data_IF_694795062836
#
_entry.id   IF_694795062836
#
_cell.length_a   1.000
_cell.length_b   1.000
_cell.length_c   1.000
_cell.angle_alpha   90.00
_cell.angle_beta   90.00
_cell.angle_gamma   90.00
#
_symmetry.space_group_name_H-M   'P 1'
#
loop_
_entity.id
_entity.type
_entity.pdbx_description
1 polymer ?
#
# COMPACT_ATOMS: atom_id res chain seq x y z
N UNK A 1 -6.48 -2.53 -7.34
CA UNK A 1 -5.24 -1.97 -8.07
C UNK A 1 -4.34 -3.21 -7.69
N UNK A 2 -2.58 -3.23 -8.25
CA UNK A 2 -1.70 -4.52 -8.16
C UNK A 2 -0.57 -3.41 -8.34
N UNK A 3 0.10 -4.23 -7.53
CA UNK A 3 1.48 -3.62 -7.25
C UNK A 3 2.74 -4.41 -7.03
N UNK A 4 4.06 -3.61 -7.54
CA UNK A 4 5.06 -4.65 -7.47
C UNK A 4 6.13 -3.44 -6.65
N UNK A 5 6.61 -4.31 -5.24
CA UNK A 5 7.83 -3.31 -4.69
C UNK A 5 8.98 -4.30 -4.89
N UNK A 6 9.78 -3.68 -5.11
CA UNK A 6 11.06 -4.75 -5.26
C UNK A 6 11.57 -5.16 -3.96
N UNK A 7 12.47 -5.94 -3.56
CA UNK A 7 13.12 -6.19 -2.71
C UNK A 7 14.06 -4.88 -1.79
N UNK A 8 13.63 -4.74 -0.74
CA UNK A 8 14.17 -3.59 0.26
C UNK A 8 12.99 -2.54 0.12
N UNK A 9 12.72 -2.41 -0.83
CA UNK A 9 11.77 -0.97 -0.70
C UNK A 9 10.59 -1.04 -0.55
N UNK A 10 9.82 0.25 -0.11
CA UNK A 10 8.98 0.46 0.59
C UNK A 10 7.31 1.10 -0.50
N UNK A 11 6.85 0.31 -0.11
CA UNK A 11 5.47 0.69 -1.19
C UNK A 11 4.01 0.97 -0.08
N UNK A 12 3.29 1.49 -0.92
CA UNK A 12 1.64 2.28 0.02
C UNK A 12 2.53 3.11 1.08
N UNK A 13 3.64 3.89 0.31
CA UNK A 13 4.27 4.86 1.19
C UNK A 13 5.02 6.21 0.34
N UNK A 14 4.59 7.31 1.12
CA UNK A 14 4.06 7.54 1.99
C UNK A 14 3.21 7.30 2.75
N UNK A 15 2.95 6.81 4.01
CA UNK A 15 2.24 6.17 4.11
C UNK A 15 0.62 6.99 4.07
N UNK A 16 -0.50 6.31 3.92
CA UNK A 16 -1.74 7.09 3.40
C UNK A 16 -2.89 6.04 4.52
N UNK A 17 -4.19 6.67 4.58
CA UNK A 17 -5.37 6.13 4.96
C UNK A 17 -6.72 6.59 4.04
N UNK A 18 -7.63 5.81 3.79
CA UNK A 18 -9.12 5.77 3.21
C UNK A 18 -10.04 5.31 4.00
N UNK A 19 -10.38 6.15 5.49
CA UNK A 19 -11.08 5.42 6.01
C UNK A 19 -12.30 6.27 6.82
N UNK A 20 -12.21 7.68 6.12
CA UNK A 20 -13.18 8.38 6.57
C UNK A 20 -13.99 9.42 4.93
N UNK A 21 -15.00 9.14 5.00
CA UNK A 21 -15.36 9.77 3.57
C UNK A 21 -15.32 11.58 3.75
N UNK A 22 -14.47 12.66 3.27
CA UNK A 22 -14.27 14.18 3.80
C UNK A 22 -14.46 14.32 1.99
N UNK A 23 -15.23 15.65 2.34
CA UNK A 23 -15.47 16.50 1.17
C UNK A 23 -15.41 17.82 1.10
N UNK A 24 -14.78 18.45 0.56
CA UNK A 24 -14.27 20.32 0.73
C UNK A 24 -15.90 20.87 0.91
N UNK A 25 -15.55 21.91 0.97
CA UNK A 25 -16.74 23.45 0.67
C UNK A 25 -17.71 23.72 -0.12
N UNK A 26 -16.96 22.94 -1.54
CA UNK A 26 -17.56 22.72 -3.22
C UNK A 26 -17.81 21.15 -3.31
N UNK A 27 -17.73 20.42 -2.56
CA UNK A 27 -18.18 19.27 -2.57
C UNK A 27 -17.43 18.08 -3.48
N UNK A 28 -16.04 18.51 -3.53
CA UNK A 28 -14.91 17.58 -4.10
C UNK A 28 -14.57 16.79 -3.04
N UNK A 29 -14.52 15.21 -3.47
CA UNK A 29 -13.99 14.41 -2.62
C UNK A 29 -12.67 14.47 -2.34
N UNK A 30 -12.25 14.05 -0.70
CA UNK A 30 -10.86 14.41 -0.57
C UNK A 30 -10.53 13.19 0.18
N UNK A 31 -11.14 12.61 0.91
CA UNK A 31 -10.73 10.83 0.83
C UNK A 31 -12.18 10.55 0.87
N UNK A 32 -11.90 9.13 0.10
CA UNK A 32 -12.94 7.74 0.59
C UNK A 32 -13.04 7.41 1.40
N UNK A 33 -14.03 6.89 2.07
CA UNK A 33 -13.84 5.45 3.14
C UNK A 33 -13.88 3.67 2.12
N UNK A 34 -13.00 3.38 3.00
CA UNK A 34 -12.90 2.31 1.64
C UNK A 34 -11.94 1.62 2.66
N UNK A 35 -12.66 0.24 2.74
CA UNK A 35 -11.80 -1.24 2.98
C UNK A 35 -10.97 -1.38 2.28
N UNK A 36 -9.74 -1.76 2.18
CA UNK A 36 -8.77 -2.32 1.70
C UNK A 36 -7.92 -3.78 2.19
N UNK A 37 -8.23 -4.73 1.16
CA UNK A 37 -7.12 -6.10 1.52
C UNK A 37 -6.40 -6.34 0.42
N UNK A 38 -5.10 -6.53 0.92
CA UNK A 38 -4.01 -6.81 0.82
C UNK A 38 -3.59 -8.62 0.10
N UNK A 39 -3.62 -9.43 -1.32
CA UNK A 39 -3.54 -10.45 -1.58
C UNK A 39 -1.92 -10.72 -1.68
N UNK A 40 -1.17 -10.80 -1.09
CA UNK A 40 0.57 -11.12 -1.33
C UNK A 40 1.17 -12.02 -2.17
N UNK A 41 2.07 -11.92 -2.65
CA UNK A 41 2.66 -13.03 -3.53
C UNK A 41 3.98 -12.82 -3.10
N UNK A 42 4.92 -13.28 -3.12
CA UNK A 42 6.54 -13.14 -2.59
C UNK A 42 7.50 -14.15 -4.00
N UNK A 43 8.17 -13.63 -4.32
CA UNK A 43 8.79 -14.60 -5.37
C UNK A 43 10.13 -15.84 -4.85
N UNK A 44 9.95 -15.84 -3.47
CA UNK A 44 10.88 -17.09 -2.77
C UNK A 44 10.09 -17.25 -1.55
N UNK A 45 10.00 -18.57 -1.58
CA UNK A 45 9.76 -19.47 -0.82
C UNK A 45 9.55 -19.38 0.72
N UNK A 46 10.81 -18.61 1.12
CA UNK A 46 11.35 -17.98 2.08
C UNK A 46 11.13 -16.73 2.77
N UNK A 47 10.18 -15.77 1.64
CA UNK A 47 10.19 -14.64 1.19
C UNK A 47 9.19 -14.09 2.10
N UNK A 48 9.37 -12.59 2.56
CA UNK A 48 8.24 -12.05 3.30
C UNK A 48 8.04 -10.60 3.38
N UNK A 49 7.17 -10.06 3.34
CA UNK A 49 7.35 -8.57 3.51
C UNK A 49 6.57 -8.29 5.27
N UNK A 50 7.17 -6.88 5.24
CA UNK A 50 6.27 -6.65 6.56
C UNK A 50 5.26 -5.41 6.09
N UNK A 51 4.45 -5.38 6.92
CA UNK A 51 3.09 -4.70 6.96
C UNK A 51 2.74 -4.26 8.12
N UNK A 52 2.85 -2.44 8.30
CA UNK A 52 2.04 -2.24 9.89
C UNK A 52 0.36 -1.81 8.94
N UNK A 53 -0.23 -1.84 10.30
CA UNK A 53 -1.65 -0.87 9.96
C UNK A 53 -1.84 -0.17 11.21
N UNK A 54 -1.72 1.10 11.51
CA UNK A 54 -1.66 2.25 12.15
C UNK A 54 -2.77 3.42 12.52
N UNK A 55 -3.02 3.76 13.70
CA UNK A 55 -3.67 5.38 13.52
C UNK A 55 -3.12 5.86 13.96
N UNK A 56 -3.45 7.72 13.74
CA UNK A 56 -2.40 7.98 14.42
C UNK A 56 -2.95 8.61 15.85
N UNK A 57 -4.06 7.69 16.36
CA UNK A 57 -4.33 8.17 17.96
C UNK A 57 -3.98 6.63 18.35
N UNK A 58 -2.88 5.81 17.71
CA UNK A 58 -2.48 5.06 18.49
C UNK A 58 -3.83 3.73 18.60
N UNK A 59 -5.15 3.81 18.02
CA UNK A 59 -6.21 3.03 18.43
C UNK A 59 -5.72 1.28 18.16
N UNK A 60 -4.99 1.87 16.85
CA UNK A 60 -5.09 0.84 16.49
C UNK A 60 -3.63 0.79 15.71
N UNK A 61 -2.72 -0.55 16.02
CA UNK A 61 -1.07 0.03 15.59
C UNK A 61 -0.61 -1.65 16.01
N UNK A 62 -0.69 -2.65 14.36
CA UNK A 62 -0.64 -3.68 14.59
C UNK A 62 0.76 -4.17 13.19
N UNK A 63 1.75 -4.78 13.36
CA UNK A 63 2.82 -5.24 12.54
C UNK A 63 2.88 -6.47 12.18
N UNK A 64 2.45 -6.35 10.94
CA UNK A 64 2.46 -8.43 10.70
C UNK A 64 3.77 -8.41 9.64
N UNK A 65 4.23 -9.66 9.51
CA UNK A 65 5.27 -10.40 9.15
C UNK A 65 4.04 -10.84 7.78
N UNK A 66 4.27 -11.04 6.63
CA UNK A 66 3.19 -11.36 5.50
C UNK A 66 4.15 -12.56 4.78
N UNK A 67 3.70 -13.62 4.06
CA UNK A 67 4.35 -14.76 3.36
C UNK A 67 3.38 -14.60 2.05
N UNK A 68 3.82 -15.25 0.76
CA UNK A 68 2.77 -15.71 -0.28
C UNK A 68 1.72 -16.42 0.15
N UNK A 69 0.96 -15.81 -0.37
CA UNK A 69 -0.84 -16.34 0.46
C UNK A 69 -1.30 -15.61 0.90
N UNK A 70 -1.27 -14.90 1.82
CA UNK A 70 -1.21 -13.86 2.77
C UNK A 70 -2.32 -13.35 2.53
N UNK A 71 -3.28 -13.23 3.22
CA UNK A 71 -4.34 -12.00 2.98
C UNK A 71 -4.19 -10.79 4.07
N UNK A 72 -4.03 -10.18 4.18
CA UNK A 72 -4.21 -8.66 5.35
C UNK A 72 -5.18 -7.72 5.08
N UNK A 73 -6.45 -7.75 6.01
CA UNK A 73 -7.62 -6.76 5.91
C UNK A 73 -6.82 -5.10 6.94
N UNK A 74 -7.28 -3.98 5.72
CA UNK A 74 -7.10 -2.81 6.26
C UNK A 74 -8.25 -2.15 6.45
N UNK A 75 -8.75 -2.49 7.84
CA UNK A 75 -10.04 -1.89 8.09
C UNK A 75 -10.16 -0.41 8.48
N UNK A 76 -9.16 0.44 8.76
CA UNK A 76 -9.01 1.91 8.86
C UNK A 76 -7.26 2.45 9.24
N UNK A 77 -7.51 3.52 8.59
CA UNK A 77 -5.73 3.86 9.38
C UNK A 77 -4.62 3.62 8.01
N UNK A 78 -3.38 4.08 8.55
CA UNK A 78 -2.16 3.98 7.69
C UNK A 78 -1.58 2.97 7.62
N UNK A 79 -0.81 2.15 6.49
CA UNK A 79 -0.39 0.64 6.14
C UNK A 79 0.65 0.54 5.05
N UNK A 80 1.56 1.27 5.56
CA UNK A 80 2.40 0.88 4.69
C UNK A 80 3.15 -0.39 4.88
N UNK A 81 4.17 -0.49 3.66
CA UNK A 81 4.42 -2.20 3.15
C UNK A 81 6.30 -1.91 3.08
N UNK A 82 7.03 -2.71 3.76
CA UNK A 82 8.21 -3.02 3.12
C UNK A 82 8.48 -4.39 2.61
N UNK A 83 8.95 -4.57 1.45
CA UNK A 83 9.70 -5.82 0.84
C UNK A 83 10.40 -6.27 1.60
N UNK A 84 10.76 -7.68 2.31
CA UNK A 84 11.93 -8.06 2.91
C UNK A 84 13.63 -8.35 1.72
N UNK A 85 14.30 -7.50 2.46
CA UNK A 85 15.56 -7.49 1.16
C UNK A 85 16.14 -8.66 1.10
N UNK A 86 16.39 -9.04 -0.29
CA UNK A 86 16.14 -10.37 -1.28
C UNK A 86 14.88 -11.06 -1.64
N UNK A 87 13.81 -9.97 -1.36
CA UNK A 87 12.77 -10.70 -1.40
C UNK A 87 11.76 -9.42 -2.30
N UNK A 88 11.30 -10.27 -3.82
CA UNK A 88 10.41 -9.34 -4.15
C UNK A 88 9.20 -9.33 -3.82
N UNK A 89 8.40 -8.26 -3.55
CA UNK A 89 6.95 -8.16 -3.11
C UNK A 89 5.93 -8.42 -4.37
N UNK A 90 4.95 -8.49 -4.48
CA UNK A 90 3.81 -8.37 -5.27
C UNK A 90 1.97 -8.59 -4.01
N UNK A 91 1.69 -7.45 -4.73
CA UNK A 91 -0.10 -7.84 -4.10
C UNK A 91 -0.84 -7.21 -4.84
N UNK A 92 -1.52 -7.99 -4.58
CA UNK A 92 -3.43 -7.65 -5.08
C UNK A 92 -4.45 -6.85 -4.50
N UNK A 93 -4.56 -5.40 -4.48
CA UNK A 93 -5.61 -4.51 -3.60
C UNK A 93 -7.09 -4.96 -3.88
N UNK A 94 -8.01 -5.20 -3.30
CA UNK A 94 -9.36 -5.17 -3.14
C UNK A 94 -9.77 -3.89 -2.10
N UNK A 95 -10.70 -3.02 -3.06
CA UNK A 95 -11.09 -1.75 -2.14
C UNK A 95 -13.16 -1.85 -2.34
N UNK A 96 -13.64 -1.47 -1.39
CA UNK A 96 -14.91 -1.32 -1.64
C UNK A 96 -15.13 -0.37 -0.66
N UNK A 97 -16.28 0.12 -1.11
CA UNK A 97 -17.07 0.84 0.63
C UNK A 97 -17.84 2.69 -0.13
N UNK A 98 -17.43 3.73 0.35
CA UNK A 98 -18.46 4.80 0.18
C UNK A 98 -18.46 5.09 -1.62
N UNK A 99 -17.00 5.09 -1.93
CA UNK A 99 -16.94 5.84 -3.61
C UNK A 99 -16.35 5.07 -4.24
N UNK A 100 -16.54 4.38 -5.37
CA UNK A 100 -15.76 4.24 -6.68
C UNK A 100 -14.39 4.72 -7.16
N UNK A 101 -13.43 4.94 -5.80
CA UNK A 101 -12.50 6.34 -6.09
C UNK A 101 -11.39 5.66 -5.21
N UNK A 102 -10.38 6.51 -5.63
CA UNK A 102 -8.72 6.13 -4.41
C UNK A 102 -8.13 7.61 -3.99
N UNK A 103 -9.07 8.01 -3.76
CA UNK A 103 -8.89 9.34 -2.86
C UNK A 103 -8.66 9.38 -1.72
N UNK A 104 -7.18 9.62 -0.91
CA UNK A 104 -6.89 9.01 0.40
C UNK A 104 -6.02 10.40 1.00
N UNK A 105 -5.62 10.72 2.67
CA UNK A 105 -5.13 11.60 3.07
C UNK A 105 -4.02 10.40 3.31
N UNK A 106 -2.63 11.48 2.94
CA UNK A 106 -1.14 10.77 3.96
C UNK A 106 -0.87 11.16 4.99
N UNK A 107 0.22 10.60 5.53
CA UNK A 107 0.52 10.74 6.97
C UNK A 107 1.40 11.95 6.89
N UNK A 108 0.47 13.30 7.70
CA UNK A 108 1.39 14.42 7.79
C UNK A 108 2.96 14.34 8.29
N UNK A 109 3.21 13.26 9.19
CA UNK A 109 4.56 13.06 9.69
C UNK A 109 5.32 12.59 8.75
N UNK A 110 5.04 12.20 7.53
CA UNK A 110 5.87 11.44 6.53
C UNK A 110 5.62 12.19 5.26
N UNK A 111 4.67 13.39 4.72
CA UNK A 111 4.88 13.54 3.68
C UNK A 111 6.55 14.50 3.31
N UNK A 112 6.91 14.85 3.95
CA UNK A 112 8.18 15.31 3.49
C UNK A 112 8.88 14.37 2.93
N UNK A 113 8.73 13.11 2.44
CA UNK A 113 9.66 12.17 2.07
C UNK A 113 9.17 12.61 0.68
N UNK A 114 7.72 12.83 0.47
CA UNK A 114 7.43 12.68 -1.33
C UNK A 114 8.68 14.01 -1.83
N UNK A 115 9.37 14.97 -1.32
CA UNK A 115 10.29 15.62 -1.87
C UNK A 115 11.75 15.01 -1.97
N UNK A 116 11.73 13.77 -1.00
CA UNK A 116 13.19 13.13 -0.95
C UNK A 116 13.84 12.24 -2.43
N UNK A 117 12.06 12.18 -2.92
CA UNK A 117 12.65 10.61 -4.34
C UNK A 117 13.34 11.85 -5.11
N UNK A 118 14.55 10.61 -5.76
CA UNK A 118 15.33 11.21 -6.06
C UNK A 118 15.45 10.26 -7.94
N UNK A 119 14.18 9.34 -8.21
CA UNK A 119 14.09 8.91 -9.06
C UNK A 119 13.06 7.36 -9.00
N UNK A 120 13.39 6.52 -10.24
CA UNK A 120 12.38 5.51 -10.27
C UNK A 120 13.47 4.34 -9.97
N UNK A 121 13.10 3.49 -9.25
CA UNK A 121 13.94 2.17 -9.21
C UNK A 121 13.92 1.47 -10.44
N UNK A 122 15.39 1.21 -10.92
CA UNK A 122 15.71 0.85 -12.36
C UNK A 122 15.28 -0.82 -12.27
N UNK A 123 14.97 -1.41 -11.36
CA UNK A 123 14.37 -2.35 -11.14
C UNK A 123 12.57 -3.14 -12.13
N UNK A 124 11.91 -2.01 -11.87
CA UNK A 124 10.75 -1.58 -12.56
C UNK A 124 10.63 -1.01 -13.95
N UNK A 125 9.55 -1.58 -14.63
CA UNK A 125 9.03 -1.98 -14.39
C UNK A 125 9.22 -4.29 -14.46
N UNK A 126 8.68 -4.56 -13.04
CA UNK A 126 9.01 -6.22 -13.08
C UNK A 126 8.25 -7.15 -13.97
N UNK A 127 7.17 -6.75 -14.16
CA UNK A 127 6.30 -7.51 -15.48
C UNK A 127 5.85 -6.59 -16.56
N UNK A 128 5.84 -7.06 -17.58
CA UNK A 128 5.98 -6.77 -18.99
C UNK A 128 4.36 -7.21 -19.35
N UNK A 129 4.14 -6.23 -20.54
CA UNK A 129 2.89 -6.71 -21.40
C UNK A 129 3.25 -7.95 -22.05
N UNK A 130 4.83 -8.19 -22.32
CA UNK A 130 5.05 -8.96 -23.59
C UNK A 130 5.21 -10.23 -22.82
N UNK A 131 5.60 -10.52 -21.22
CA UNK A 131 5.81 -11.57 -20.58
C UNK A 131 4.39 -12.38 -19.83
N UNK A 132 3.20 -11.36 -20.39
CA UNK A 132 1.54 -12.19 -20.27
C UNK A 132 0.91 -12.30 -21.96
N UNK A 133 1.70 -12.70 -22.61
CA UNK A 133 1.50 -12.70 -24.18
C UNK A 133 0.27 -11.67 -24.70
N UNK A 134 0.59 -10.81 -23.85
CA UNK A 134 -0.47 -9.40 -24.33
C UNK A 134 0.38 -8.38 -25.74
#
# INVERSE_FOLDING_TARGET
>A
VEVYTPSGNWSSFPAHKHDERKVDAEGNLIEACLEEFYFYKIDKKTGYAIQQVYTSDGSLNELMQVKTNDIVMVPKGYHPVVAGHGYNCYYLNFLAGSDQALNNTTDPQHEWIYNSWKGKDPRIPMVTPEMNNL
#
